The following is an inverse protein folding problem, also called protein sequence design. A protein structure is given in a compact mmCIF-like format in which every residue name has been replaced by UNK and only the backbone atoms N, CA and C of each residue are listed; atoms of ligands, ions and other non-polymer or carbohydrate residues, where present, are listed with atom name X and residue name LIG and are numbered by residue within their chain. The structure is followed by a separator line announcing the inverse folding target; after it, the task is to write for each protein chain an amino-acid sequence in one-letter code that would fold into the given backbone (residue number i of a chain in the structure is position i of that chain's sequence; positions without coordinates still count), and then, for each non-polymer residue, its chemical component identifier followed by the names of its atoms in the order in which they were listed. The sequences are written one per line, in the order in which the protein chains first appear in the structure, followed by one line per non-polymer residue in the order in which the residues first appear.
data_IF_429419014364
#
_entry.id   IF_429419014364
#
_cell.length_a   1.000
_cell.length_b   1.000
_cell.length_c   1.000
_cell.angle_alpha   90.00
_cell.angle_beta   90.00
_cell.angle_gamma   90.00
#
_symmetry.space_group_name_H-M   'P 1'
#
loop_
_entity.id
_entity.type
_entity.pdbx_description
1 polymer ?
#
# COMPACT_ATOMS: atom_id res chain seq x y z
N UNK A 1 -13.24 16.55 22.79
CA UNK A 1 -13.06 15.49 21.97
C UNK A 1 -11.80 15.37 21.56
N UNK A 2 -10.44 14.48 21.73
CA UNK A 2 -8.95 15.08 21.42
C UNK A 2 -9.08 14.46 19.57
N UNK A 3 -8.62 15.20 18.77
CA UNK A 3 -8.33 15.08 17.44
C UNK A 3 -8.35 13.52 16.81
N UNK A 4 -7.54 12.56 18.10
CA UNK A 4 -7.26 11.46 17.62
C UNK A 4 -8.22 10.47 17.87
N UNK A 5 -9.57 10.83 18.96
CA UNK A 5 -10.17 10.06 19.33
C UNK A 5 -11.21 9.79 17.81
N UNK A 6 -11.64 11.02 17.06
CA UNK A 6 -12.19 11.20 15.98
C UNK A 6 -11.52 10.39 14.78
N UNK A 7 -10.17 11.03 14.66
CA UNK A 7 -9.83 9.94 13.45
C UNK A 7 -9.90 8.39 13.68
N UNK A 8 -10.24 7.81 15.13
CA UNK A 8 -10.21 6.97 15.58
C UNK A 8 -11.80 5.91 15.43
N UNK A 9 -12.72 7.09 15.86
CA UNK A 9 -13.87 6.53 15.62
C UNK A 9 -14.15 6.14 14.41
N UNK A 10 -13.97 7.27 13.32
CA UNK A 10 -13.98 7.21 11.59
C UNK A 10 -13.50 5.69 11.30
N UNK A 11 -12.34 5.81 11.65
CA UNK A 11 -11.71 3.83 11.16
C UNK A 11 -12.28 2.71 11.76
N UNK A 12 -12.69 2.87 12.51
CA UNK A 12 -13.87 2.33 13.71
C UNK A 12 -15.07 2.16 13.15
N UNK A 13 -15.35 2.92 12.95
CA UNK A 13 -16.90 2.96 11.55
C UNK A 13 -16.77 1.86 10.25
N UNK A 14 -15.92 2.84 9.51
CA UNK A 14 -15.01 2.39 8.36
C UNK A 14 -15.11 0.54 8.79
N UNK A 15 -14.40 0.11 9.35
CA UNK A 15 -13.65 -0.99 9.66
C UNK A 15 -15.14 -1.99 9.98
N UNK A 16 -15.71 -1.54 10.89
CA UNK A 16 -17.35 -1.96 11.18
C UNK A 16 -18.22 -2.46 9.96
N UNK A 17 -18.58 -1.32 8.88
CA UNK A 17 -18.88 -1.29 7.99
C UNK A 17 -18.60 -2.46 6.75
N UNK A 18 -17.15 -2.45 6.51
CA UNK A 18 -16.50 -3.28 6.05
C UNK A 18 -16.41 -4.59 6.13
N UNK A 19 -16.71 -4.80 7.31
CA UNK A 19 -17.22 -6.79 7.96
C UNK A 19 -18.98 -6.74 7.79
N UNK A 20 -19.67 -5.99 7.36
CA UNK A 20 -20.97 -6.03 7.66
C UNK A 20 -20.72 -6.15 6.15
N UNK A 21 -20.03 -5.35 4.99
CA UNK A 21 -20.67 -5.68 3.16
C UNK A 21 -20.09 -6.80 2.97
N UNK A 22 -19.30 -7.88 3.34
CA UNK A 22 -18.62 -8.72 3.07
C UNK A 22 -18.10 -8.81 2.02
N UNK A 23 -17.45 -7.36 1.17
CA UNK A 23 -16.13 -7.46 0.39
C UNK A 23 -15.20 -7.86 0.93
N UNK A 24 -14.61 -8.64 -0.20
CA UNK A 24 -13.31 -8.51 -0.30
C UNK A 24 -12.10 -7.66 -0.48
N UNK A 25 -12.52 -6.27 -0.65
CA UNK A 25 -11.78 -5.57 -0.65
C UNK A 25 -12.53 -4.49 -1.07
N UNK A 26 -12.30 -3.43 -0.26
CA UNK A 26 -12.76 -2.16 -0.30
C UNK A 26 -12.14 -0.87 0.04
N UNK A 27 -11.90 0.39 -0.68
CA UNK A 27 -11.90 1.62 -0.63
C UNK A 27 -12.41 2.48 0.67
N UNK A 28 -11.72 2.54 1.89
CA UNK A 28 -12.39 3.54 2.92
C UNK A 28 -12.77 5.09 3.12
N UNK A 29 -11.98 5.01 2.17
CA UNK A 29 -11.29 6.98 2.01
C UNK A 29 -9.96 7.29 0.97
N UNK A 30 -10.19 8.19 0.60
CA UNK A 30 -8.66 9.09 0.46
C UNK A 30 -8.44 10.24 1.24
N UNK A 31 -7.17 9.80 1.67
CA UNK A 31 -6.24 10.96 2.54
C UNK A 31 -6.29 11.89 2.25
N UNK A 32 -6.55 13.06 2.76
CA UNK A 32 -6.80 14.40 2.65
C UNK A 32 -5.47 15.10 2.22
N UNK A 33 -5.55 16.25 1.43
CA UNK A 33 -4.14 16.78 1.53
C UNK A 33 -3.86 18.13 2.24
N UNK A 34 -2.73 17.80 3.00
CA UNK A 34 -2.62 19.54 3.30
C UNK A 34 -2.49 20.63 2.37
N UNK A 35 -3.19 20.83 1.62
CA UNK A 35 -3.12 22.13 0.65
C UNK A 35 -2.36 23.61 1.61
N UNK A 36 -1.21 23.76 1.18
CA UNK A 36 -0.90 25.14 1.89
C UNK A 36 -1.80 26.23 2.22
N UNK A 37 -2.45 26.48 2.80
CA UNK A 37 -3.35 27.34 2.74
C UNK A 37 -4.83 27.46 3.74
N UNK A 38 -5.75 26.04 3.78
CA UNK A 38 -6.55 26.46 4.93
C UNK A 38 -5.72 25.22 6.06
N UNK A 39 -6.08 26.06 7.49
CA UNK A 39 -5.77 25.46 8.41
C UNK A 39 -6.63 24.43 9.08
N UNK A 40 -6.27 23.44 9.96
CA UNK A 40 -6.94 21.90 9.92
C UNK A 40 -8.44 22.32 10.42
N UNK A 41 -9.31 22.65 9.27
CA UNK A 41 -10.65 22.28 9.96
C UNK A 41 -11.46 20.93 9.73
N UNK A 42 -11.40 20.58 10.27
CA UNK A 42 -11.08 18.95 11.01
C UNK A 42 -13.05 18.34 10.61
N UNK A 43 -13.77 18.99 9.32
CA UNK A 43 -14.62 18.66 8.41
C UNK A 43 -14.31 17.73 7.49
N UNK A 44 -13.21 17.79 6.78
CA UNK A 44 -12.70 16.96 5.83
C UNK A 44 -12.66 15.72 5.93
N UNK A 45 -12.24 15.04 7.23
CA UNK A 45 -12.45 13.27 7.12
C UNK A 45 -13.52 13.17 7.52
N UNK A 46 -14.43 13.69 7.57
CA UNK A 46 -15.84 12.77 7.23
C UNK A 46 -16.16 13.53 6.21
N UNK A 47 -15.87 13.81 4.90
CA UNK A 47 -16.10 14.08 3.96
C UNK A 47 -15.85 14.00 2.88
N UNK A 48 -14.85 12.72 3.27
CA UNK A 48 -13.93 11.96 1.82
C UNK A 48 -14.43 10.09 1.81
N UNK A 49 -15.56 10.28 2.29
CA UNK A 49 -16.14 8.70 1.80
C UNK A 49 -16.08 8.20 0.44
N UNK A 50 -15.36 6.78 0.16
CA UNK A 50 -15.79 6.63 -1.36
C UNK A 50 -16.36 5.69 -1.09
N UNK A 51 -18.03 5.66 -0.23
CA UNK A 51 -19.13 4.93 0.05
C UNK A 51 -19.13 4.21 -1.36
N UNK A 52 -19.59 2.85 -0.99
CA UNK A 52 -19.98 2.13 -2.59
C UNK A 52 -21.54 1.51 -2.25
N UNK A 53 -21.99 1.87 -1.13
CA UNK A 53 -23.23 2.09 -0.72
C UNK A 53 -24.04 2.61 0.24
N UNK A 54 -24.13 3.83 -0.24
CA UNK A 54 -25.19 4.72 0.51
C UNK A 54 -26.06 5.28 0.06
N UNK A 55 -27.77 4.42 -0.19
CA UNK A 55 -28.75 5.37 -0.29
C UNK A 55 -29.15 5.93 1.10
N UNK A 56 -28.52 7.27 1.45
CA UNK A 56 -29.25 8.64 2.16
C UNK A 56 -28.04 9.49 2.23
N UNK A 57 -29.06 10.55 1.77
CA UNK A 57 -28.50 12.20 1.73
C UNK A 57 -27.37 12.38 2.04
N UNK A 58 -26.52 12.63 0.94
CA UNK A 58 -25.36 13.30 0.31
C UNK A 58 -25.49 13.95 -0.58
N UNK A 59 -24.99 15.22 -0.83
CA UNK A 59 -25.06 15.95 -2.14
C UNK A 59 -24.36 15.02 -3.22
N UNK A 60 -24.54 14.78 -4.32
CA UNK A 60 -23.25 13.95 -4.87
C UNK A 60 -22.20 14.41 -5.42
N UNK A 61 -21.39 13.90 -4.49
CA UNK A 61 -19.95 14.22 -4.59
C UNK A 61 -19.44 12.98 -5.53
N UNK A 62 -19.10 13.54 -7.26
CA UNK A 62 -18.55 12.93 -8.06
C UNK A 62 -17.23 12.20 -7.98
N UNK A 63 -17.95 10.79 -8.26
CA UNK A 63 -16.50 9.87 -8.35
C UNK A 63 -15.36 10.35 -8.50
N UNK A 64 -14.38 10.07 -7.99
CA UNK A 64 -13.00 10.39 -8.30
C UNK A 64 -12.38 10.08 -10.33
N UNK A 65 -12.11 10.71 -10.27
CA UNK A 65 -11.49 10.08 -12.40
C UNK A 65 -10.59 8.36 -12.03
N UNK A 66 -10.96 8.01 -13.01
CA UNK A 66 -10.03 6.70 -13.29
C UNK A 66 -8.49 7.04 -13.58
N UNK A 67 -8.20 6.44 -12.51
CA UNK A 67 -5.98 6.20 -12.93
C UNK A 67 -6.16 5.41 -13.93
N UNK A 68 -4.54 5.86 -14.88
CA UNK A 68 -4.54 4.96 -15.87
C UNK A 68 -3.54 3.75 -14.79
N UNK A 69 -2.75 4.33 -13.62
CA UNK A 69 -1.81 3.48 -12.82
C UNK A 69 -2.54 3.46 -11.17
N UNK A 70 -2.53 2.27 -10.52
CA UNK A 70 -2.83 2.35 -9.11
C UNK A 70 -1.36 1.60 -8.61
N UNK A 71 -0.59 2.32 -8.04
CA UNK A 71 0.40 1.56 -7.13
C UNK A 71 0.05 1.20 -5.77
N UNK A 72 0.24 -0.17 -5.86
CA UNK A 72 -0.46 -0.92 -4.61
C UNK A 72 1.01 -1.12 -3.61
N UNK A 73 0.54 -0.47 -2.17
CA UNK A 73 1.24 -1.03 -0.84
C UNK A 73 0.31 -1.76 0.05
N UNK A 74 0.43 -3.07 0.21
CA UNK A 74 0.08 -4.13 0.53
C UNK A 74 1.59 -4.72 2.07
N UNK A 75 0.62 -4.12 3.30
CA UNK A 75 1.77 -4.34 4.32
C UNK A 75 0.60 -4.33 5.95
N UNK A 76 1.37 -4.70 6.58
CA UNK A 76 1.08 -4.74 7.99
C UNK A 76 1.02 -3.53 8.79
N UNK A 77 1.42 -2.42 8.39
CA UNK A 77 1.73 -1.21 8.83
C UNK A 77 1.81 -0.86 10.30
N UNK A 78 2.47 -1.96 10.97
CA UNK A 78 2.27 -1.50 12.51
C UNK A 78 4.12 -1.59 13.40
N UNK A 79 4.30 -0.43 13.41
CA UNK A 79 3.89 0.86 12.62
C UNK A 79 4.33 0.92 11.12
N UNK A 80 3.53 1.53 10.25
CA UNK A 80 4.28 1.95 9.03
C UNK A 80 6.06 2.51 9.12
N UNK A 81 7.03 2.35 8.49
CA UNK A 81 8.22 2.72 8.70
C UNK A 81 8.91 3.79 7.47
N UNK A 82 9.87 4.32 7.54
CA UNK A 82 10.66 5.32 6.39
C UNK A 82 10.67 4.61 5.64
N UNK A 83 11.29 3.17 5.36
CA UNK A 83 11.18 1.52 4.10
C UNK A 83 9.95 2.04 3.64
N UNK A 84 8.64 2.34 3.99
CA UNK A 84 7.40 2.19 3.36
C UNK A 84 7.19 3.32 2.53
N UNK A 85 7.35 4.55 3.37
CA UNK A 85 7.02 6.14 2.71
C UNK A 85 8.75 5.99 1.63
N UNK A 86 9.31 5.77 1.96
CA UNK A 86 10.89 5.41 0.72
C UNK A 86 10.28 4.44 -0.57
N UNK A 87 9.90 3.55 -0.53
CA UNK A 87 8.57 2.81 -1.40
C UNK A 87 7.72 3.71 -1.90
N UNK A 88 6.98 4.05 -1.28
CA UNK A 88 6.19 5.03 -2.10
C UNK A 88 6.34 5.89 -2.87
N UNK A 89 7.08 6.80 -1.93
CA UNK A 89 7.57 7.84 -2.90
C UNK A 89 8.77 7.69 -4.04
N UNK A 90 9.24 6.43 -3.93
CA UNK A 90 9.94 6.39 -5.48
C UNK A 90 9.18 6.10 -6.36
N UNK A 91 8.41 5.42 -5.78
CA UNK A 91 7.31 4.73 -7.20
C UNK A 91 6.60 5.72 -7.42
N UNK A 92 5.74 6.84 -6.48
CA UNK A 92 5.36 8.00 -7.34
C UNK A 92 6.51 9.05 -7.93
N UNK A 93 7.70 9.10 -7.34
CA UNK A 93 8.46 10.12 -8.48
C UNK A 93 8.73 8.96 -9.75
N UNK A 94 8.71 7.84 -9.93
CA UNK A 94 9.25 7.14 -10.62
C UNK A 94 7.91 6.96 -12.17
N UNK A 95 6.39 7.12 -11.76
CA UNK A 95 5.16 6.91 -12.43
C UNK A 95 5.40 7.40 -13.61
N UNK A 96 6.15 8.60 -13.58
CA UNK A 96 5.87 9.90 -14.68
C UNK A 96 4.91 10.84 -15.06
N UNK A 97 3.41 10.08 -14.81
CA UNK A 97 2.10 10.82 -14.96
C UNK A 97 1.34 10.74 -13.78
N UNK A 98 1.75 11.31 -12.91
CA UNK A 98 1.57 11.40 -11.63
C UNK A 98 -0.27 11.89 -11.55
N UNK A 99 -0.51 12.98 -12.56
CA UNK A 99 -1.77 13.03 -11.98
C UNK A 99 -2.68 11.89 -12.94
N UNK A 100 -2.75 11.16 -13.34
CA UNK A 100 -3.07 9.64 -13.55
C UNK A 100 -2.72 8.73 -12.38
N UNK A 101 -1.86 8.84 -11.49
CA UNK A 101 -1.22 7.88 -10.85
C UNK A 101 -2.07 7.76 -9.37
N UNK A 102 -2.67 6.32 -8.80
CA UNK A 102 -2.91 7.04 -7.23
C UNK A 102 -2.21 5.77 -6.75
N UNK A 103 -2.10 5.82 -5.23
CA UNK A 103 -0.73 5.29 -4.34
C UNK A 103 -2.43 4.68 -3.48
N UNK A 104 -2.32 3.24 -3.41
CA UNK A 104 -3.42 2.80 -2.55
C UNK A 104 -2.34 1.65 -1.04
N UNK A 105 -2.90 2.36 -0.21
CA UNK A 105 -2.17 1.56 1.14
C UNK A 105 -3.25 0.58 1.46
N UNK A 106 -2.89 -0.61 1.60
CA UNK A 106 -3.54 -2.03 1.33
C UNK A 106 -3.41 -2.98 2.88
N UNK A 107 -4.24 -2.49 3.88
CA UNK A 107 -4.34 -3.55 4.98
C UNK A 107 -5.52 -4.53 5.03
N UNK A 108 -4.35 -5.68 5.19
CA UNK A 108 -5.14 -6.81 5.37
C UNK A 108 -6.10 -7.44 6.63
N UNK A 109 -7.05 -7.72 6.74
CA UNK A 109 -7.58 -7.79 7.83
C UNK A 109 -7.86 -9.30 8.20
N UNK A 110 -7.84 -10.45 6.94
CA UNK A 110 -8.59 -11.47 7.61
C UNK A 110 -7.64 -12.64 8.87
N UNK A 111 -6.78 -12.05 9.41
CA UNK A 111 -6.22 -12.70 11.29
C UNK A 111 -7.24 -12.91 11.68
N UNK A 112 -8.39 -12.39 11.62
CA UNK A 112 -9.71 -12.87 12.43
C UNK A 112 -9.21 -13.53 13.69
N UNK A 113 -8.55 -14.63 13.53
CA UNK A 113 -8.62 -15.42 14.77
C UNK A 113 -7.64 -15.38 15.71
N UNK A 114 -6.53 -13.96 15.23
CA UNK A 114 -5.48 -13.35 16.25
C UNK A 114 -5.56 -12.03 16.31
N UNK A 115 -5.88 -12.01 17.56
CA UNK A 115 -6.14 -10.65 17.98
C UNK A 115 -4.84 -9.66 17.27
N UNK A 116 -5.58 -8.21 17.35
CA UNK A 116 -3.92 -7.26 16.01
C UNK A 116 -2.88 -7.26 16.99
N UNK A 117 -2.23 -8.05 17.54
CA UNK A 117 -1.01 -7.76 18.23
C UNK A 117 0.15 -7.04 17.22
N UNK A 118 1.06 -5.94 17.60
CA UNK A 118 0.23 -5.33 18.78
C UNK A 118 -0.65 -4.28 18.67
N UNK A 119 -0.44 -3.14 17.65
CA UNK A 119 -1.49 -2.24 17.48
C UNK A 119 -2.92 -2.87 16.93
N UNK A 120 -3.79 -2.40 17.00
CA UNK A 120 -5.54 -2.38 16.69
C UNK A 120 -5.43 -2.26 15.28
N UNK A 121 -6.43 -2.52 14.14
CA UNK A 121 -6.93 -2.08 13.02
C UNK A 121 -7.14 -0.51 12.57
N UNK A 122 -7.65 -0.20 13.54
CA UNK A 122 -7.94 1.35 13.22
C UNK A 122 -7.00 2.31 13.49
N UNK A 123 -5.70 1.91 14.67
CA UNK A 123 -4.71 2.76 15.13
C UNK A 123 -3.60 2.45 13.86
N UNK A 124 -3.74 1.01 13.55
CA UNK A 124 -3.33 0.76 11.85
C UNK A 124 -3.41 2.10 10.46
N UNK A 125 -4.76 2.34 10.47
CA UNK A 125 -5.17 2.92 9.54
C UNK A 125 -5.20 4.39 9.84
N UNK A 126 -5.07 4.61 11.35
CA UNK A 126 -4.88 6.18 11.65
C UNK A 126 -3.50 6.23 11.34
N UNK A 127 -2.22 5.70 11.24
CA UNK A 127 -1.00 5.51 11.32
C UNK A 127 -0.75 5.17 9.49
N UNK A 128 -1.51 4.71 8.56
CA UNK A 128 -1.50 4.71 7.03
C UNK A 128 -1.62 6.00 6.72
N UNK A 129 -3.15 6.65 7.32
CA UNK A 129 -3.46 8.49 7.54
C UNK A 129 -2.10 9.58 7.40
N UNK A 130 -0.97 8.89 8.59
CA UNK A 130 -0.32 10.30 8.92
C UNK A 130 0.68 9.56 7.51
N UNK A 131 0.97 8.01 7.76
CA UNK A 131 2.19 8.21 6.30
C UNK A 131 1.81 8.48 4.99
N UNK A 132 0.07 8.89 4.56
CA UNK A 132 -0.06 9.17 3.34
C UNK A 132 0.23 10.76 3.64
N UNK A 133 0.02 11.59 4.77
CA UNK A 133 0.39 13.07 5.26
C UNK A 133 1.98 13.20 4.59
N UNK A 134 2.85 12.62 5.37
CA UNK A 134 4.27 12.44 5.01
C UNK A 134 4.62 12.23 3.71
N UNK A 135 3.74 11.20 2.94
CA UNK A 135 4.30 11.06 1.56
C UNK A 135 3.74 12.25 0.58
N UNK A 136 2.97 12.89 0.91
CA UNK A 136 2.06 14.08 -0.06
C UNK A 136 3.28 15.47 0.80
N UNK A 137 3.50 15.33 1.40
CA UNK A 137 4.55 16.39 2.21
C UNK A 137 6.18 16.33 1.11
N UNK A 138 6.61 15.27 1.51
CA UNK A 138 7.75 14.70 0.50
C UNK A 138 7.74 15.26 -0.68
N UNK A 139 6.78 14.86 -1.06
CA UNK A 139 6.60 14.96 -2.46
C UNK A 139 6.52 16.35 -2.89
N UNK A 140 5.42 17.07 -2.14
CA UNK A 140 5.35 18.40 -2.67
C UNK A 140 6.68 19.42 -2.41
N UNK A 141 7.58 19.19 -1.29
CA UNK A 141 8.91 19.95 -1.02
C UNK A 141 9.60 19.42 -2.30
N UNK A 142 9.92 17.93 -2.91
CA UNK A 142 10.56 18.30 -4.08
C UNK A 142 10.34 18.68 -4.95
N UNK A 143 8.65 18.98 -5.68
CA UNK A 143 8.38 19.74 -6.50
C UNK A 143 8.96 21.64 -6.72
N UNK A 144 8.84 21.92 -5.08
CA UNK A 144 9.34 23.25 -4.95
C UNK A 144 10.77 23.51 -4.78
N UNK A 145 11.90 22.46 -4.40
CA UNK A 145 12.91 22.27 -4.66
C UNK A 145 13.57 22.15 -6.26
N UNK A 146 12.91 21.34 -7.18
CA UNK A 146 13.21 21.22 -8.24
C UNK A 146 12.51 22.05 -9.24
N UNK A 147 13.03 23.40 -9.12
CA UNK A 147 12.72 24.50 -9.98
C UNK A 147 12.31 24.12 -11.37
N UNK A 148 11.58 23.47 -11.67
CA UNK A 148 10.41 23.78 -13.55
C UNK A 148 8.80 24.06 -12.75
N UNK A 149 8.85 24.93 -13.40
CA UNK A 149 7.17 25.90 -12.98
C UNK A 149 6.04 24.73 -13.27
N UNK A 150 5.39 24.65 -11.95
CA UNK A 150 4.58 23.27 -12.28
C UNK A 150 3.43 23.41 -13.57
N UNK A 151 3.40 22.96 -14.24
CA UNK A 151 2.21 22.97 -15.33
C UNK A 151 1.06 22.85 -14.20
N UNK A 152 0.46 24.03 -13.95
CA UNK A 152 -0.72 24.37 -12.89
C UNK A 152 -1.85 24.30 -14.11
N UNK A 153 -2.48 23.13 -14.00
CA UNK A 153 -4.15 23.08 -14.09
C UNK A 153 -4.86 23.87 -13.02
N UNK A 154 -6.02 24.51 -13.31
CA UNK A 154 -6.47 25.43 -12.68
C UNK A 154 -7.45 24.24 -11.34
N UNK A 155 -6.71 23.54 -11.10
CA UNK A 155 -6.93 22.77 -9.85
C UNK A 155 -6.12 21.86 -9.23
N UNK A 156 -4.58 22.41 -9.22
CA UNK A 156 -3.63 21.52 -8.31
C UNK A 156 -3.50 20.19 -8.21
N UNK A 157 -3.75 19.42 -9.16
CA UNK A 157 -4.29 18.36 -8.46
C UNK A 157 -2.88 16.74 -8.95
N UNK A 158 -2.25 16.82 -7.70
CA UNK A 158 -1.25 16.42 -7.73
C UNK A 158 -1.31 14.58 -7.07
N UNK A 159 -1.67 13.69 -7.51
CA UNK A 159 -1.92 12.23 -7.30
C UNK A 159 -2.59 11.91 -6.05
N UNK A 160 -3.76 10.94 -5.97
CA UNK A 160 -4.42 10.85 -4.80
C UNK A 160 -3.97 9.41 -4.19
N UNK A 161 -4.17 9.39 -2.77
CA UNK A 161 -3.71 7.98 -1.67
C UNK A 161 -4.83 7.94 -1.38
N UNK A 162 -5.11 6.43 -1.55
CA UNK A 162 -6.46 5.35 -1.40
C UNK A 162 -6.01 4.70 -0.05
N UNK A 163 -6.66 4.31 1.45
CA UNK A 163 -6.68 3.63 2.22
C UNK A 163 -7.88 2.60 1.97
N UNK A 164 -7.06 1.62 2.09
CA UNK A 164 -8.21 0.16 1.68
C UNK A 164 -8.33 -1.02 2.48
N UNK A 165 -9.03 -1.74 2.81
CA UNK A 165 -8.76 -2.98 3.58
C UNK A 165 -9.08 -4.05 2.84
N UNK A 166 -8.85 -5.54 3.09
CA UNK A 166 -8.97 -6.45 2.45
C UNK A 166 -9.20 -7.32 3.10
N UNK A 167 -9.78 -9.00 2.76
CA UNK A 167 -9.88 -10.41 3.46
C UNK A 167 -8.86 -11.01 2.65
N UNK A 168 -8.56 -10.80 1.11
CA UNK A 168 -7.81 -11.73 0.68
C UNK A 168 -6.08 -11.79 1.27
N UNK A 169 -5.87 -13.16 1.09
CA UNK A 169 -4.01 -13.33 1.21
C UNK A 169 -3.26 -13.22 0.53
N UNK A 170 -4.03 -13.39 -0.98
CA UNK A 170 -2.74 -13.80 -2.25
C UNK A 170 -3.16 -12.37 -2.43
N UNK A 171 -1.76 -12.13 -3.60
CA UNK A 171 -1.29 -11.08 -4.68
C UNK A 171 -2.18 -11.18 -5.69
N UNK A 172 -2.47 -12.25 -6.37
CA UNK A 172 -3.46 -12.39 -7.53
C UNK A 172 -4.94 -12.13 -7.02
N UNK A 173 -5.57 -13.02 -6.34
CA UNK A 173 -7.14 -12.35 -5.43
C UNK A 173 -6.96 -10.76 -5.35
N UNK A 174 -6.35 -10.37 -4.51
CA UNK A 174 -6.15 -8.71 -4.25
C UNK A 174 -6.23 -7.85 -5.26
N UNK A 175 -5.48 -8.44 -6.68
CA UNK A 175 -5.30 -7.87 -7.97
C UNK A 175 -6.94 -8.12 -8.63
N UNK A 176 -7.75 -9.01 -8.46
CA UNK A 176 -8.41 -9.06 -9.48
C UNK A 176 -10.02 -8.17 -8.49
N UNK A 177 -9.85 -8.10 -7.09
CA UNK A 177 -10.68 -7.79 -6.20
C UNK A 177 -10.48 -6.32 -6.52
N UNK A 178 -9.70 -5.80 -6.31
CA UNK A 178 -8.92 -4.30 -7.10
C UNK A 178 -9.68 -3.51 -8.27
N UNK A 179 -9.43 -4.59 -9.34
CA UNK A 179 -10.00 -4.47 -10.81
C UNK A 179 -11.67 -4.32 -10.93
N UNK A 180 -12.10 -4.99 -9.96
CA UNK A 180 -13.71 -4.93 -9.45
C UNK A 180 -14.22 -3.38 -8.70
N UNK A 181 -12.87 -2.94 -7.98
CA UNK A 181 -13.68 -2.11 -7.23
C UNK A 181 -13.59 -0.97 -8.21
N UNK A 182 -12.06 -1.05 -8.80
CA UNK A 182 -12.07 0.10 -9.71
C UNK A 182 -12.91 0.77 -10.97
N UNK A 183 -13.72 -0.40 -11.34
CA UNK A 183 -15.03 -0.51 -12.05
C UNK A 183 -16.62 0.51 -11.39
N UNK A 184 -16.35 0.25 -10.05
CA UNK A 184 -17.11 1.22 -9.04
C UNK A 184 -16.63 2.11 -8.59
N UNK A 185 -15.78 2.29 -8.23
CA UNK A 185 -15.37 3.43 -7.27
C UNK A 185 -14.88 4.90 -8.04
N UNK A 186 -14.45 4.62 -8.88
CA UNK A 186 -14.08 5.66 -10.23
C UNK A 186 -14.85 6.31 -11.18
N UNK A 187 -15.01 6.82 -11.81
CA UNK A 187 -15.99 7.70 -13.12
C UNK A 187 -15.86 6.88 -14.13
N UNK A 188 -16.72 6.24 -14.93
CA UNK A 188 -15.91 5.23 -15.81
C UNK A 188 -15.15 5.60 -17.06
N UNK A 189 -14.44 4.79 -17.50
CA UNK A 189 -13.50 5.49 -18.62
C UNK A 189 -14.10 5.63 -20.02
N UNK A 190 -13.62 6.53 -20.28
CA UNK A 190 -14.04 6.57 -22.04
C UNK A 190 -13.77 5.84 -22.61
N UNK A 191 -14.87 5.06 -23.71
CA UNK A 191 -15.42 4.07 -24.52
C UNK A 191 -13.55 3.56 -25.18
N UNK A 192 -12.80 2.70 -25.35
CA UNK A 192 -11.57 2.37 -25.49
C UNK A 192 -10.26 2.44 -24.73
N UNK A 193 -10.37 3.14 -23.47
CA UNK A 193 -9.62 2.99 -22.47
C UNK A 193 -9.07 1.99 -22.35
N UNK A 194 -7.14 1.82 -22.09
CA UNK A 194 -6.76 0.42 -21.47
C UNK A 194 -7.00 0.47 -20.24
N UNK A 195 -7.21 -1.00 -19.58
CA UNK A 195 -7.51 -1.05 -18.10
C UNK A 195 -6.38 -0.51 -17.48
N UNK A 196 -6.37 -0.24 -16.69
CA UNK A 196 -6.04 0.43 -15.22
C UNK A 196 -4.63 -0.30 -14.42
N UNK A 197 -3.53 -0.20 -15.17
CA UNK A 197 -2.36 -1.02 -14.30
C UNK A 197 -2.38 -0.68 -12.73
N UNK A 198 -1.37 -1.86 -12.37
CA UNK A 198 -1.71 -2.17 -11.19
C UNK A 198 0.15 -2.29 -10.69
N UNK A 199 0.79 -1.26 -9.95
CA UNK A 199 2.10 -2.02 -9.59
C UNK A 199 2.06 -1.82 -8.00
N UNK A 200 2.53 -3.67 -7.93
CA UNK A 200 2.51 -3.75 -6.34
C UNK A 200 3.91 -3.63 -5.99
N UNK A 201 4.50 -2.82 -4.97
CA UNK A 201 5.35 -2.46 -4.20
C UNK A 201 5.74 -3.80 -2.97
N UNK A 202 6.85 -4.34 -3.56
CA UNK A 202 7.61 -5.47 -2.81
C UNK A 202 8.58 -5.58 -2.30
N UNK A 203 8.94 -6.19 -1.14
CA UNK A 203 10.83 -6.57 -0.92
C UNK A 203 10.85 -8.00 -1.61
N UNK A 204 12.02 -8.23 -1.62
CA UNK A 204 13.23 -9.69 -1.84
C UNK A 204 12.07 -11.08 -1.52
N UNK A 205 12.18 -10.68 0.20
CA UNK A 205 11.01 -11.86 0.79
C UNK A 205 9.90 -12.15 0.02
N UNK A 206 8.98 -11.18 -0.54
CA UNK A 206 8.15 -11.30 -0.83
C UNK A 206 8.00 -12.19 -2.26
N UNK A 207 8.92 -11.59 -2.59
CA UNK A 207 9.33 -11.95 -4.17
C UNK A 207 9.27 -13.14 -4.67
N UNK A 208 10.25 -13.78 -3.29
CA UNK A 208 10.57 -15.50 -3.59
C UNK A 208 9.15 -16.13 -2.95
N UNK A 209 8.69 -15.78 -2.33
CA UNK A 209 7.24 -16.34 -1.85
C UNK A 209 5.95 -16.27 -3.40
N UNK A 210 5.79 -15.13 -3.69
CA UNK A 210 4.96 -14.99 -5.20
C UNK A 210 5.51 -16.16 -5.80
N UNK A 211 6.35 -16.77 -6.32
CA UNK A 211 6.55 -17.55 -7.26
C UNK A 211 7.15 -19.10 -6.63
N UNK A 212 6.58 -19.10 -5.46
CA UNK A 212 6.50 -20.20 -4.97
C UNK A 212 5.66 -21.22 -4.68
N UNK A 213 4.84 -22.47 -5.54
CA UNK A 213 3.92 -23.12 -6.08
C UNK A 213 3.47 -23.56 -4.80
N UNK A 214 3.76 -23.71 -3.59
CA UNK A 214 2.94 -24.37 -2.71
C UNK A 214 1.62 -23.44 -2.18
N UNK A 215 1.91 -22.17 -2.92
CA UNK A 215 0.84 -21.16 -2.05
C UNK A 215 -0.09 -21.06 -3.40
N UNK A 216 -0.45 -21.73 -4.47
CA UNK A 216 -1.14 -22.20 -5.44
C UNK A 216 -1.11 -23.73 -5.64
N UNK A 217 -0.93 -24.41 -4.87
CA UNK A 217 -1.26 -25.96 -4.94
C UNK A 217 -2.31 -25.99 -4.18
N UNK A 218 -3.29 -27.01 -5.32
CA UNK A 218 -4.59 -27.56 -4.79
C UNK A 218 -4.42 -29.39 -4.94
N UNK A 219 -5.52 -29.71 -4.48
CA UNK A 219 -5.69 -31.23 -4.09
C UNK A 219 -7.10 -31.17 -5.50
N UNK A 220 -6.46 -31.67 -6.23
CA UNK A 220 -7.58 -32.49 -7.42
C UNK A 220 -7.41 -33.89 -7.62
N UNK A 221 -8.29 -34.83 -7.36
CA UNK A 221 -8.64 -36.26 -7.39
C UNK A 221 -7.65 -36.96 -6.38
N UNK A 222 -7.06 -36.51 -5.52
CA UNK A 222 -6.39 -36.69 -4.35
C UNK A 222 -4.74 -36.78 -5.29
N UNK A 223 -4.09 -36.00 -5.93
CA UNK A 223 -3.19 -35.45 -6.34
C UNK A 223 -2.83 -34.06 -6.34
N UNK A 224 -1.85 -33.49 -5.78
CA UNK A 224 -1.61 -32.11 -5.57
C UNK A 224 -1.35 -31.85 -7.15
N UNK A 225 -1.51 -30.94 -7.63
CA UNK A 225 -1.61 -29.56 -8.83
C UNK A 225 -0.87 -28.44 -8.65
N UNK A 226 0.11 -28.34 -9.37
CA UNK A 226 0.43 -26.62 -9.19
C UNK A 226 -0.10 -25.64 -10.11
N UNK A 227 -0.80 -24.89 -9.66
CA UNK A 227 -1.78 -23.98 -9.75
C UNK A 227 -1.56 -22.34 -10.21
N UNK A 228 -0.23 -22.27 -10.00
CA UNK A 228 0.86 -20.95 -10.33
C UNK A 228 0.29 -20.26 -11.31
N UNK A 229 0.00 -21.22 -12.60
CA UNK A 229 -0.08 -20.90 -14.07
C UNK A 229 -1.04 -19.72 -13.99
N UNK A 230 -2.55 -20.63 -13.43
CA UNK A 230 -4.01 -19.98 -13.30
C UNK A 230 -4.20 -18.60 -12.48
N UNK A 231 -3.29 -18.92 -11.33
CA UNK A 231 -3.55 -17.75 -10.11
C UNK A 231 -2.34 -16.53 -10.74
N UNK A 232 -1.53 -16.45 -11.35
CA UNK A 232 -0.22 -15.47 -11.72
C UNK A 232 -0.40 -14.73 -13.00
N UNK A 233 -1.00 -15.85 -14.05
CA UNK A 233 -1.13 -15.31 -15.26
C UNK A 233 -2.53 -14.08 -15.58
N UNK A 234 -3.48 -14.11 -14.66
CA UNK A 234 -4.15 -13.14 -14.64
C UNK A 234 -3.95 -11.91 -14.11
N UNK A 235 -3.17 -12.06 -13.14
CA UNK A 235 -2.03 -10.88 -12.38
C UNK A 235 -0.95 -10.62 -13.37
N UNK A 236 -0.09 -11.17 -14.12
CA UNK A 236 0.97 -10.22 -14.64
C UNK A 236 0.20 -9.64 -15.88
N UNK A 237 -1.20 -10.02 -16.34
CA UNK A 237 -1.74 -9.96 -17.51
C UNK A 237 -1.97 -8.05 -17.17
N UNK A 238 -1.95 -7.75 -15.67
CA UNK A 238 -2.38 -6.74 -15.42
C UNK A 238 -2.14 -5.93 -14.55
N UNK A 239 -1.01 -6.74 -13.94
CA UNK A 239 -0.07 -6.16 -12.86
C UNK A 239 1.77 -5.99 -12.97
N UNK A 240 1.98 -5.13 -12.72
CA UNK A 240 3.82 -5.14 -12.20
C UNK A 240 4.13 -5.14 -11.01
N UNK A 241 5.36 -5.98 -10.92
CA UNK A 241 5.64 -6.30 -9.63
C UNK A 241 7.16 -4.94 -9.59
N UNK A 242 7.08 -3.78 -8.57
CA UNK A 242 8.02 -3.45 -8.60
C UNK A 242 8.82 -3.56 -7.04
N UNK A 243 10.10 -4.25 -7.31
CA UNK A 243 10.88 -4.32 -6.23
C UNK A 243 12.04 -3.86 -5.15
N UNK A 244 11.62 -4.01 -4.57
CA UNK A 244 12.73 -3.23 -3.44
C UNK A 244 13.96 -3.86 -2.95
N UNK A 245 15.44 -4.00 -2.93
CA UNK A 245 16.26 -4.90 -2.18
C UNK A 245 16.23 -4.78 -0.92
N UNK A 246 16.43 -5.91 -0.12
CA UNK A 246 16.95 -5.14 1.26
C UNK A 246 18.00 -6.46 2.01
N UNK A 247 19.23 -5.85 1.81
CA UNK A 247 20.07 -6.91 2.41
C UNK A 247 19.64 -6.97 3.68
N UNK A 248 19.72 -8.32 4.38
CA UNK A 248 19.35 -8.16 5.55
C UNK A 248 19.82 -9.95 6.06
N UNK A 249 20.04 -10.31 7.50
CA UNK A 249 20.76 -11.25 7.50
C UNK A 249 19.88 -12.71 7.60
N UNK A 250 18.38 -12.61 7.33
CA UNK A 250 17.92 -13.51 7.37
C UNK A 250 17.66 -14.31 5.50
N UNK A 251 17.29 -12.33 4.61
CA UNK A 251 17.21 -13.08 2.67
C UNK A 251 18.24 -12.72 2.31
N UNK A 252 19.58 -12.58 2.81
CA UNK A 252 20.98 -12.76 2.24
C UNK A 252 21.52 -11.21 1.78
N UNK A 253 22.20 -11.49 1.06
CA UNK A 253 23.31 -10.30 0.69
C UNK A 253 22.85 -9.37 -0.62
N UNK A 254 23.05 -8.03 -1.53
CA UNK A 254 22.55 -7.64 -2.55
C UNK A 254 23.06 -8.53 -3.75
N UNK A 255 24.22 -8.54 -3.37
CA UNK A 255 24.75 -10.07 -4.77
C UNK A 255 23.76 -10.95 -4.69
N UNK A 256 23.70 -11.64 -4.16
CA UNK A 256 22.67 -13.17 -3.59
C UNK A 256 21.22 -12.59 -4.25
N UNK A 257 20.29 -11.58 -4.24
CA UNK A 257 19.26 -10.98 -4.24
C UNK A 257 19.48 -11.00 -6.01
N UNK A 258 20.66 -10.25 -6.49
CA UNK A 258 20.60 -9.89 -7.95
C UNK A 258 21.22 -11.22 -8.48
N UNK A 259 21.55 -12.02 -8.33
CA UNK A 259 21.88 -13.49 -9.26
C UNK A 259 20.47 -14.20 -9.12
N UNK A 260 19.33 -14.14 -7.94
CA UNK A 260 18.54 -14.98 -8.23
C UNK A 260 17.42 -14.19 -9.36
N UNK A 261 17.61 -12.84 -9.33
CA UNK A 261 16.59 -11.88 -10.18
C UNK A 261 17.16 -12.22 -11.51
N UNK A 262 18.77 -12.53 -11.79
CA UNK A 262 19.36 -12.78 -13.11
C UNK A 262 18.69 -14.18 -13.71
N UNK A 263 18.51 -15.17 -12.44
CA UNK A 263 18.27 -16.76 -12.50
C UNK A 263 16.71 -16.45 -13.50
N UNK A 264 15.55 -15.47 -12.56
CA UNK A 264 14.20 -15.37 -12.93
C UNK A 264 14.41 -14.62 -14.53
N UNK A 265 15.01 -14.12 -14.76
CA UNK A 265 15.02 -12.92 -15.95
C UNK A 265 15.55 -13.71 -17.33
N UNK A 266 16.54 -14.64 -16.70
CA UNK A 266 17.47 -15.03 -17.57
C UNK A 266 17.74 -16.67 -17.85
N UNK A 267 17.30 -17.33 -16.44
CA UNK A 267 17.66 -18.94 -16.47
C UNK A 267 16.05 -19.33 -16.57
N UNK A 268 16.00 -20.81 -15.41
CA UNK A 268 14.54 -21.64 -15.82
C UNK A 268 13.93 -21.64 -14.42
N UNK A 269 14.26 -20.55 -13.44
CA UNK A 269 13.98 -20.75 -12.12
C UNK A 269 12.16 -20.20 -12.20
N UNK A 270 11.79 -19.77 -12.90
CA UNK A 270 10.42 -19.30 -13.14
C UNK A 270 9.44 -20.68 -13.92
N UNK A 271 10.43 -21.46 -14.74
CA UNK A 271 9.69 -22.50 -15.50
C UNK A 271 9.55 -23.68 -14.50
N UNK A 272 10.84 -23.67 -13.42
CA UNK A 272 10.82 -24.88 -12.52
C UNK A 272 9.84 -24.66 -11.64
N UNK A 273 9.42 -23.49 -11.53
CA UNK A 273 8.55 -23.02 -10.50
C UNK A 273 6.85 -23.44 -11.18
N UNK A 274 7.20 -23.47 -12.60
CA UNK A 274 5.85 -23.92 -12.83
C UNK A 274 5.23 -22.84 -13.73
N UNK A 275 5.92 -21.96 -13.64
CA UNK A 275 5.58 -20.09 -14.04
C UNK A 275 6.01 -20.09 -15.56
N UNK A 276 5.62 -18.89 -16.25
CA UNK A 276 5.84 -18.37 -17.58
C UNK A 276 7.64 -17.33 -17.58
N UNK A 277 8.11 -17.25 -17.99
CA UNK A 277 9.66 -17.07 -18.37
C UNK A 277 9.30 -14.98 -18.31
N UNK A 278 8.24 -14.92 -19.85
CA UNK A 278 7.49 -13.69 -19.93
C UNK A 278 7.13 -12.44 -18.66
N UNK A 279 6.89 -13.15 -17.54
CA UNK A 279 6.38 -12.77 -15.95
C UNK A 279 7.68 -11.97 -15.67
N UNK A 280 8.92 -12.39 -16.49
CA UNK A 280 10.27 -11.60 -15.69
C UNK A 280 10.17 -10.12 -16.29
N UNK A 281 9.45 -9.68 -17.20
CA UNK A 281 9.66 -8.43 -17.85
C UNK A 281 8.74 -7.89 -16.80
N UNK A 282 7.75 -8.38 -16.47
CA UNK A 282 7.12 -7.53 -14.95
C UNK A 282 7.17 -7.50 -14.09
N UNK A 283 8.66 -7.64 -13.80
CA UNK A 283 9.21 -7.42 -12.76
C UNK A 283 9.72 -5.93 -12.74
N UNK A 284 10.45 -5.04 -12.06
CA UNK A 284 10.75 -3.81 -12.11
C UNK A 284 11.61 -3.84 -10.82
N UNK A 285 13.02 -3.81 -10.71
CA UNK A 285 14.19 -3.19 -9.52
C UNK A 285 13.97 -1.50 -9.63
N UNK A 286 13.48 -1.53 -8.43
CA UNK A 286 13.62 -0.13 -7.63
C UNK A 286 15.23 0.31 -7.50
N UNK A 287 15.58 1.59 -7.98
CA UNK A 287 16.56 1.98 -7.64
C UNK A 287 16.55 2.72 -6.17
N UNK A 288 17.03 1.82 -5.58
CA UNK A 288 17.44 2.60 -4.12
C UNK A 288 19.04 2.93 -3.99
N UNK A 289 19.09 3.99 -3.33
CA UNK A 289 20.09 5.41 -3.21
C UNK A 289 20.64 4.24 -1.83
N UNK A 290 22.17 4.38 -1.70
CA UNK A 290 22.58 3.71 -0.20
C UNK A 290 21.72 3.80 0.66
N UNK A 291 21.47 2.58 1.23
CA UNK A 291 20.45 2.07 2.14
C UNK A 291 20.84 3.03 3.33
N UNK A 292 19.71 3.64 4.22
CA UNK A 292 19.34 3.66 5.45
C UNK A 292 19.19 2.47 5.65
N UNK A 293 19.64 2.03 6.79
CA UNK A 293 20.07 0.61 7.86
C UNK A 293 18.55 0.30 7.96
N UNK A 294 18.56 -1.03 8.62
CA UNK A 294 17.68 -2.02 8.33
C UNK A 294 16.67 -1.17 9.42
N UNK A 295 15.82 -0.83 8.58
CA UNK A 295 14.39 0.12 9.45
C UNK A 295 13.14 -1.16 9.25
N UNK A 296 12.74 -1.89 10.01
CA UNK A 296 11.98 -2.97 10.09
C UNK A 296 10.62 -2.72 11.80
N UNK A 297 9.40 -2.43 11.35
CA UNK A 297 8.38 -1.95 11.82
C UNK A 297 8.54 -2.84 13.27
N UNK A 298 9.09 -3.96 13.50
CA UNK A 298 9.55 -4.39 14.63
C UNK A 298 10.64 -4.03 15.48
N UNK A 299 11.50 -3.19 14.81
CA UNK A 299 12.56 -2.66 15.97
C UNK A 299 11.56 -0.87 15.87
N UNK A 300 11.04 -1.02 15.24
CA UNK A 300 10.00 0.92 15.56
C UNK A 300 9.35 0.15 17.04
N UNK A 301 8.55 -1.17 16.93
CA UNK A 301 7.87 -1.23 18.31
C UNK A 301 8.84 -0.62 19.41
N UNK A 302 10.16 -1.85 19.14
CA UNK A 302 11.08 -2.13 19.91
C UNK A 302 11.13 -1.26 20.47
N UNK A 303 11.29 0.78 19.92
CA UNK A 303 12.20 1.34 20.69
C UNK A 303 10.97 2.29 21.36
N UNK A 304 9.37 2.02 20.56
CA UNK A 304 8.66 2.44 21.24
C UNK A 304 7.82 1.76 22.51
N UNK A 305 8.20 0.58 22.72
CA UNK A 305 8.16 -0.06 24.11
C UNK A 305 9.02 0.55 25.14
N UNK A 306 10.25 0.90 24.76
CA UNK A 306 11.22 1.36 25.62
C UNK A 306 11.17 2.95 25.98
N UNK A 307 10.17 3.62 25.29
CA UNK A 307 10.16 4.86 25.70
C UNK A 307 11.10 5.42 24.23
N UNK A 308 12.04 5.26 24.19
CA UNK A 308 13.21 5.81 23.41
C UNK A 308 12.84 6.45 21.96
N UNK A 309 12.24 7.34 22.01
CA UNK A 309 11.61 8.28 21.07
C UNK A 309 12.37 8.90 19.79
N UNK A 310 13.46 8.78 20.65
CA UNK A 310 14.87 9.11 19.43
C UNK A 310 14.86 8.31 18.66
N UNK A 311 15.14 7.06 18.81
CA UNK A 311 15.31 5.86 17.69
C UNK A 311 14.19 5.78 16.76
N UNK A 312 12.73 6.00 17.69
CA UNK A 312 11.46 5.80 16.91
C UNK A 312 11.40 6.98 15.77
N UNK A 313 11.97 8.22 16.05
CA UNK A 313 11.72 9.10 15.42
C UNK A 313 12.95 9.15 13.91
N UNK A 314 13.85 7.94 13.98
CA UNK A 314 15.32 7.78 13.11
C UNK A 314 14.04 6.24 12.03
N UNK A 315 13.08 5.06 12.65
CA UNK A 315 12.43 4.36 11.72
C UNK A 315 11.34 4.71 11.50
N UNK A 316 10.85 5.74 11.86
CA UNK A 316 8.72 5.71 11.55
C UNK A 316 8.89 7.34 10.98
N UNK A 317 8.49 7.90 9.61
CA UNK A 317 7.38 9.17 9.54
C UNK A 317 7.32 9.90 10.28
N UNK A 318 7.49 11.05 10.04
CA UNK A 318 7.34 11.97 11.97
C UNK A 318 6.08 11.94 12.05
N UNK A 319 5.00 11.94 11.00
CA UNK A 319 3.39 11.78 11.49
C UNK A 319 3.44 10.70 12.16
N UNK A 320 3.68 9.40 12.25
CA UNK A 320 3.79 8.43 12.33
C UNK A 320 4.10 8.35 14.08
N UNK A 321 5.46 9.01 14.02
CA UNK A 321 6.35 9.17 15.22
C UNK A 321 5.30 9.79 16.25
N UNK A 322 5.01 11.25 15.64
CA UNK A 322 4.07 11.66 16.51
C UNK A 322 2.82 10.73 17.20
N UNK A 323 1.67 9.77 16.21
CA UNK A 323 1.00 9.43 16.50
C UNK A 323 1.48 8.54 17.34
N UNK A 324 2.37 7.58 17.40
CA UNK A 324 2.54 6.34 18.42
C UNK A 324 3.07 7.00 19.77
N UNK A 325 3.97 7.96 19.60
CA UNK A 325 3.96 8.87 20.74
C UNK A 325 2.70 9.33 21.73
N UNK A 326 1.63 9.96 20.89
CA UNK A 326 0.64 10.34 21.20
C UNK A 326 0.03 9.59 22.35
N UNK A 327 -0.69 8.40 21.41
CA UNK A 327 -1.75 7.03 21.25
C UNK A 327 -0.64 6.17 22.72
N UNK A 328 0.29 6.51 22.91
CA UNK A 328 1.41 5.46 23.67
C UNK A 328 1.25 4.00 23.19
N UNK A 329 1.75 4.21 21.89
CA UNK A 329 0.80 2.66 21.03
C UNK A 329 2.66 1.77 21.83
N UNK A 330 2.27 0.65 21.81
CA UNK A 330 3.32 -0.42 21.93
C UNK A 330 4.01 -0.49 23.39
N UNK A 331 3.54 0.74 24.36
CA UNK A 331 3.76 0.01 25.59
C UNK A 331 3.18 -0.34 26.39
N UNK A 332 3.85 -1.51 27.19
CA UNK A 332 3.21 -2.38 28.06
C UNK A 332 1.76 -1.69 28.92
N UNK A 333 0.81 -2.12 28.84
CA UNK A 333 -0.68 -1.11 29.68
C UNK A 333 -0.05 -1.54 31.63
N UNK A 334 -0.04 -0.83 32.08
CA UNK A 334 0.52 -0.95 33.66
C UNK A 334 -1.26 -1.05 33.97
#
# INVERSE_FOLDING_TARGET
MSPNVKVLDFFKEGLENFRLSQDQLEILCEAPRHDAGLPLTQDVICNTTISTNRKTDALERSKPRLPRRIIVMDASFNPPTSAHMQMATSAIRSAGDRRNTRLLLLLAVSNADKAPKPASFEQRLAMMNALAQDVYEEISYDDEAGAAAPESDDNGHRFGIDLALTTLPYFHDKSAALAAVVETAFEPPPTGRAPVEQVFLIGYDTLIRLFNPKYYSRTENGETVNGIREALSPLFGRARARLTLRADADWGGREEQLAYLENVRHGDALEQAGGLKEWASRIDVAETGDAHGLVSSTSAREAAARGDWVRLRELVPPRVAAWVQDERLYQESE
#
